data_IF_875735629764
#
_entry.id   IF_875735629764
#
_cell.length_a   1.000
_cell.length_b   1.000
_cell.length_c   1.000
_cell.angle_alpha   90.00
_cell.angle_beta   90.00
_cell.angle_gamma   90.00
#
_symmetry.space_group_name_H-M   'P 1'
#
loop_
_entity.id
_entity.type
_entity.pdbx_description
1 polymer ?
#
# COMPACT_ATOMS: atom_id res chain seq x y z
N UNK A 1 -4.07 24.87 -10.13
CA UNK A 1 -5.22 24.01 -11.05
C UNK A 1 -5.22 22.61 -9.10
N UNK A 2 -5.57 22.30 -8.50
CA UNK A 2 -6.32 21.34 -7.73
C UNK A 2 -6.18 19.87 -8.74
N UNK A 3 -4.94 19.34 -8.67
CA UNK A 3 -4.64 18.19 -9.15
C UNK A 3 -5.76 16.84 -8.59
N UNK A 4 -5.47 16.02 -9.99
CA UNK A 4 -6.46 14.73 -9.13
C UNK A 4 -5.73 14.33 -8.26
N UNK A 5 -6.52 13.42 -7.17
CA UNK A 5 -5.99 12.50 -5.99
C UNK A 5 -6.73 11.13 -6.06
N UNK A 6 -5.82 10.76 -5.64
CA UNK A 6 -5.92 8.48 -6.00
C UNK A 6 -6.66 8.21 -4.80
N UNK A 7 -7.22 7.22 -4.19
CA UNK A 7 -7.37 7.05 -3.16
C UNK A 7 -6.97 5.53 -2.87
N UNK A 8 -6.12 4.72 -2.48
CA UNK A 8 -5.70 3.41 -2.46
C UNK A 8 -6.33 2.55 -0.99
N UNK A 9 -7.23 1.54 -0.82
CA UNK A 9 -7.68 0.93 0.53
C UNK A 9 -7.26 -0.31 0.60
N UNK A 10 -6.11 -0.93 1.08
CA UNK A 10 -5.81 -2.42 0.79
C UNK A 10 -5.40 -2.86 2.09
N UNK A 11 -5.40 -4.37 1.92
CA UNK A 11 -5.21 -5.73 2.48
C UNK A 11 -3.16 -5.09 2.82
N UNK A 12 -2.80 -4.63 4.12
CA UNK A 12 -1.36 -4.70 4.49
C UNK A 12 -1.19 -6.45 4.82
N UNK A 13 0.28 -6.84 4.54
CA UNK A 13 1.12 -7.90 5.03
C UNK A 13 1.79 -7.39 6.57
N UNK A 14 1.71 -8.35 6.73
CA UNK A 14 2.89 -8.25 8.32
C UNK A 14 4.10 -8.31 7.80
N UNK A 15 5.20 -7.25 7.61
CA UNK A 15 6.18 -7.78 7.37
C UNK A 15 6.79 -9.08 7.58
N UNK A 16 6.29 -9.44 9.22
CA UNK A 16 7.18 -10.75 9.50
C UNK A 16 6.95 -12.03 8.62
N UNK A 17 5.42 -12.03 8.15
CA UNK A 17 5.12 -12.97 7.59
C UNK A 17 5.63 -12.95 5.90
N UNK A 18 6.27 -12.12 5.13
CA UNK A 18 6.51 -11.87 4.00
C UNK A 18 7.70 -12.36 3.58
N UNK A 19 7.42 -13.53 3.31
CA UNK A 19 8.83 -14.15 2.63
C UNK A 19 9.45 -13.91 1.22
N UNK A 20 8.42 -13.59 0.47
CA UNK A 20 8.74 -13.35 -0.92
C UNK A 20 9.08 -11.89 -1.42
N UNK A 21 9.96 -11.59 -2.39
CA UNK A 21 10.47 -10.37 -2.71
C UNK A 21 11.23 -9.53 -2.13
N UNK A 22 12.09 -10.45 -1.19
CA UNK A 22 12.99 -9.76 -0.31
C UNK A 22 12.35 -9.52 1.04
N UNK A 23 10.87 -10.46 1.38
CA UNK A 23 10.02 -9.52 2.38
C UNK A 23 9.03 -8.22 2.01
N UNK A 24 8.76 -8.04 0.87
CA UNK A 24 7.94 -7.23 0.36
C UNK A 24 6.34 -7.69 0.47
N UNK A 25 6.20 -8.79 0.00
CA UNK A 25 5.25 -9.42 -0.03
C UNK A 25 5.26 -10.86 0.46
N UNK A 26 3.99 -11.36 0.51
CA UNK A 26 3.09 -12.95 1.10
C UNK A 26 2.32 -13.23 -0.65
N UNK A 27 2.42 -14.40 -0.68
CA UNK A 27 1.26 -15.06 -1.70
C UNK A 27 0.09 -15.51 -1.04
N UNK A 28 -0.85 -15.07 -1.53
CA UNK A 28 -2.63 -16.10 -1.00
C UNK A 28 -2.71 -16.77 -2.26
N UNK A 29 -2.53 -18.39 -2.01
CA UNK A 29 -2.53 -19.62 -2.96
C UNK A 29 -3.86 -19.66 -3.12
N UNK A 30 -4.73 -19.62 -2.24
CA UNK A 30 -6.87 -19.20 -2.38
C UNK A 30 -7.15 -18.63 -3.30
N UNK A 31 -6.48 -17.32 -3.17
CA UNK A 31 -7.20 -16.04 -4.14
C UNK A 31 -6.53 -15.91 -5.03
N UNK A 32 -5.30 -16.32 -5.41
CA UNK A 32 -4.31 -16.24 -6.12
C UNK A 32 -3.78 -14.76 -6.29
N UNK A 33 -3.29 -13.92 -5.07
CA UNK A 33 -3.44 -12.84 -4.81
C UNK A 33 -2.02 -12.73 -4.48
N UNK A 34 -1.84 -11.37 -4.33
CA UNK A 34 -0.66 -11.20 -3.50
C UNK A 34 -1.18 -9.93 -1.87
N UNK A 35 -0.65 -10.43 -1.04
CA UNK A 35 -0.39 -8.94 0.05
C UNK A 35 0.83 -8.67 0.53
N UNK A 36 0.91 -7.12 0.47
CA UNK A 36 2.38 -6.37 0.17
C UNK A 36 2.48 -5.85 1.32
N UNK A 37 3.70 -5.47 1.82
CA UNK A 37 4.23 -4.86 2.93
C UNK A 37 3.22 -3.32 2.82
N UNK A 38 3.19 -2.47 3.73
CA UNK A 38 3.14 -1.06 3.52
C UNK A 38 4.22 -0.59 3.30
N UNK A 39 5.26 -1.11 2.98
CA UNK A 39 6.71 -0.16 2.88
C UNK A 39 6.70 -0.80 1.43
N UNK A 40 6.34 -1.90 0.62
CA UNK A 40 6.34 -2.08 -0.67
C UNK A 40 5.36 -0.94 -1.03
N UNK A 41 4.31 -1.08 -0.83
CA UNK A 41 3.44 -0.27 -1.43
C UNK A 41 3.93 1.39 -1.52
N UNK A 42 4.29 1.92 -0.40
CA UNK A 42 5.19 3.12 -0.42
C UNK A 42 6.41 3.14 -1.75
N UNK A 43 6.81 2.68 -1.81
CA UNK A 43 7.89 2.38 -2.95
C UNK A 43 7.29 1.94 -4.69
N UNK A 44 6.26 1.85 -4.43
CA UNK A 44 5.38 1.25 -5.84
C UNK A 44 4.55 2.49 -6.16
N UNK A 45 3.90 3.26 -5.46
CA UNK A 45 3.51 4.21 -5.41
C UNK A 45 4.79 5.42 -5.88
N UNK A 46 5.45 5.82 -4.93
CA UNK A 46 6.73 6.28 -5.43
C UNK A 46 7.32 6.04 -7.03
N UNK A 47 7.14 4.48 -7.33
CA UNK A 47 7.77 4.28 -8.71
C UNK A 47 7.01 4.67 -9.85
N UNK A 48 5.77 4.87 -9.59
CA UNK A 48 4.64 5.20 -10.14
C UNK A 48 4.47 6.92 -10.59
N UNK A 49 5.39 7.48 -9.87
CA UNK A 49 5.48 8.85 -10.10
C UNK A 49 4.38 9.64 -9.37
N UNK A 50 3.46 8.85 -7.99
CA UNK A 50 3.55 9.33 -6.60
C UNK A 50 3.85 9.85 -5.54
N UNK A 51 3.09 10.38 -5.12
CA UNK A 51 3.55 10.94 -3.65
C UNK A 51 2.36 10.98 -2.65
N UNK A 52 3.29 10.01 -1.90
CA UNK A 52 2.06 9.85 -0.48
C UNK A 52 1.18 11.04 0.39
N UNK A 53 0.18 11.79 -0.18
CA UNK A 53 0.54 12.87 0.54
C UNK A 53 -0.26 12.75 2.31
N UNK A 54 -0.91 11.30 2.05
CA UNK A 54 -1.36 11.13 3.90
C UNK A 54 -1.92 9.80 3.64
N UNK A 55 -1.13 8.84 4.89
CA UNK A 55 -1.37 7.52 5.01
C UNK A 55 -2.26 7.02 6.36
N UNK A 56 -3.31 6.53 6.98
CA UNK A 56 -3.43 6.14 7.63
C UNK A 56 -4.25 4.46 7.77
N UNK A 57 -4.08 3.83 8.70
CA UNK A 57 -4.53 2.27 9.06
C UNK A 57 -6.47 2.50 9.45
N UNK A 58 -7.11 1.72 9.00
CA UNK A 58 -8.13 1.70 9.17
C UNK A 58 -8.38 1.77 10.86
N UNK A 59 -9.12 2.21 11.43
CA UNK A 59 -9.15 2.42 12.82
C UNK A 59 -10.29 1.37 13.26
N UNK A 60 -10.67 0.45 14.36
CA UNK A 60 -11.47 -0.49 15.04
C UNK A 60 -11.76 -1.68 14.38
N UNK A 61 -10.64 -2.25 13.46
CA UNK A 61 -10.42 -3.20 12.74
C UNK A 61 -10.53 -4.60 13.48
N UNK A 62 -11.17 -5.66 13.45
CA UNK A 62 -10.56 -6.87 13.81
C UNK A 62 -8.98 -7.54 14.06
N UNK A 63 -8.75 -7.81 14.86
CA UNK A 63 -7.53 -8.29 15.28
C UNK A 63 -6.82 -9.52 14.57
N UNK A 64 -7.55 -10.36 14.34
CA UNK A 64 -7.73 -11.77 13.67
C UNK A 64 -7.70 -11.14 12.36
N UNK A 65 -7.94 -10.79 11.54
CA UNK A 65 -7.54 -10.01 9.84
C UNK A 65 -6.73 -9.29 9.70
N UNK A 66 -6.32 -9.30 8.22
CA UNK A 66 -5.07 -8.50 7.79
C UNK A 66 -5.37 -6.91 8.32
N UNK A 67 -4.25 -6.42 8.86
CA UNK A 67 -4.87 -4.75 8.73
C UNK A 67 -5.20 -3.61 7.55
N UNK A 68 -5.70 -3.08 7.20
CA UNK A 68 -6.27 -2.53 5.79
C UNK A 68 -5.83 -0.49 6.47
N UNK A 69 -5.17 -0.44 5.55
CA UNK A 69 -4.52 0.88 4.92
C UNK A 69 -4.80 1.36 3.78
N UNK A 70 -5.17 3.33 3.91
CA UNK A 70 -5.51 3.73 3.51
C UNK A 70 -4.42 4.59 2.61
N UNK A 71 -4.67 5.41 1.49
CA UNK A 71 -3.21 5.84 0.98
C UNK A 71 -3.80 7.21 0.16
N UNK A 72 -3.88 8.27 0.60
CA UNK A 72 -4.04 9.95 -0.45
C UNK A 72 -2.84 9.62 -0.99
N UNK A 73 -3.18 9.33 -2.65
CA UNK A 73 -1.70 10.16 -3.96
C UNK A 73 -2.21 11.29 -4.44
N UNK A 74 -0.89 11.77 -4.82
CA UNK A 74 -1.06 12.69 -5.56
C UNK A 74 0.12 12.79 -6.48
N UNK A 75 0.00 12.94 -8.01
CA UNK A 75 1.48 13.38 -8.98
C UNK A 75 2.35 13.66 -8.19
N UNK A 76 3.66 13.25 -8.37
CA UNK A 76 4.65 13.97 -8.24
C UNK A 76 4.86 14.69 -9.66
N UNK A 77 4.59 15.97 -9.58
CA UNK A 77 4.46 17.25 -10.46
C UNK A 77 6.09 16.67 -10.69
N UNK A 78 6.80 16.37 -12.20
CA UNK A 78 8.04 16.59 -12.49
C UNK A 78 7.94 18.23 -12.76
N UNK A 79 9.16 18.81 -12.14
CA UNK A 79 9.49 20.17 -12.41
C UNK A 79 9.98 19.64 -14.08
N UNK A 80 8.95 20.42 -15.23
CA UNK A 80 9.74 20.40 -15.94
C UNK A 80 10.25 21.91 -16.51
#
# INVERSE_FOLDING_TARGET
>A
MIGGLVVVKENTAPPKKCREGRGNYMLDAENAAVLRTHAHHMALFRRAGYRVVKSTRQADFPSDIYPVRMYLLAPRVSAT
#
